data_IF_173219482144
#
_entry.id   IF_173219482144
#
_cell.length_a   1.000
_cell.length_b   1.000
_cell.length_c   1.000
_cell.angle_alpha   90.00
_cell.angle_beta   90.00
_cell.angle_gamma   90.00
#
_symmetry.space_group_name_H-M   'P 1'
#
loop_
_entity.id
_entity.type
_entity.pdbx_description
1 polymer ?
#
# COMPACT_ATOMS: atom_id res chain seq x y z
N UNK A 1 -27.89 -1.26 53.41
CA UNK A 1 -27.20 -2.05 52.53
C UNK A 1 -27.49 -1.75 51.18
N UNK A 2 -27.09 -0.11 50.71
CA UNK A 2 -27.22 0.30 49.40
C UNK A 2 -25.97 -0.50 48.51
N UNK A 3 -27.31 -0.89 47.45
CA UNK A 3 -26.44 -1.44 46.08
C UNK A 3 -26.49 -0.30 45.01
N UNK A 4 -25.37 0.35 45.05
CA UNK A 4 -24.88 1.47 43.95
C UNK A 4 -24.51 0.82 42.30
N UNK A 5 -25.52 1.56 41.90
CA UNK A 5 -25.67 1.59 40.65
C UNK A 5 -24.11 1.63 39.74
N UNK A 6 -23.56 0.31 39.17
CA UNK A 6 -22.18 0.68 38.70
C UNK A 6 -22.69 1.15 37.58
N UNK A 7 -22.27 2.46 36.31
CA UNK A 7 -23.16 3.43 35.68
C UNK A 7 -21.46 2.59 34.66
N UNK A 8 -21.79 1.13 34.17
CA UNK A 8 -21.09 0.96 32.51
C UNK A 8 -20.89 1.78 31.79
N UNK A 9 -19.81 2.41 31.73
CA UNK A 9 -18.99 3.48 30.66
C UNK A 9 -18.98 2.30 29.43
N UNK A 10 -20.13 2.50 28.50
CA UNK A 10 -19.77 2.26 27.11
C UNK A 10 -18.57 2.19 26.61
N UNK A 11 -17.72 1.14 26.51
CA UNK A 11 -16.36 0.93 25.88
C UNK A 11 -16.48 1.42 24.56
N UNK A 12 -15.45 2.77 24.37
CA UNK A 12 -15.55 3.43 22.89
C UNK A 12 -15.48 2.38 22.11
N UNK A 13 -16.10 1.84 21.02
CA UNK A 13 -15.56 0.77 20.10
C UNK A 13 -14.21 1.50 18.74
N UNK A 14 -13.04 0.94 18.91
CA UNK A 14 -12.09 1.62 18.17
C UNK A 14 -12.76 1.28 16.84
N UNK A 15 -12.48 2.56 15.86
CA UNK A 15 -12.97 2.14 14.67
C UNK A 15 -11.58 2.06 13.92
N UNK A 16 -11.38 1.24 12.88
CA UNK A 16 -10.13 1.13 11.99
C UNK A 16 -10.28 1.25 10.42
N UNK A 17 -9.27 1.37 9.56
CA UNK A 17 -9.08 1.49 8.30
C UNK A 17 -8.28 1.15 7.58
N UNK A 18 -8.05 0.26 6.44
CA UNK A 18 -7.09 -0.20 5.96
C UNK A 18 -6.81 0.26 4.66
N UNK A 19 -5.34 0.47 4.24
CA UNK A 19 -5.14 0.85 3.27
C UNK A 19 -3.60 -0.27 2.59
N UNK A 20 -4.13 -0.57 1.28
CA UNK A 20 -2.87 -0.97 0.37
C UNK A 20 -1.86 0.16 -0.15
N UNK A 21 -0.61 -0.38 0.19
CA UNK A 21 0.80 0.11 -0.73
C UNK A 21 0.97 -0.38 -1.70
N UNK A 22 1.13 -0.26 -2.93
CA UNK A 22 1.54 -1.08 -3.93
C UNK A 22 2.83 -0.87 -4.74
N UNK A 23 2.88 -1.55 -5.95
CA UNK A 23 4.35 -1.01 -6.56
C UNK A 23 5.13 -1.87 -7.18
N UNK A 24 5.79 -1.71 -7.63
CA UNK A 24 7.11 -2.41 -8.22
C UNK A 24 8.42 -2.98 -7.09
N UNK A 25 9.31 -3.65 -7.45
CA UNK A 25 10.46 -3.95 -6.37
C UNK A 25 11.38 -2.56 -5.94
N UNK A 26 11.83 -1.95 -4.71
CA UNK A 26 12.09 -1.04 -5.00
C UNK A 26 11.70 0.56 -5.21
N UNK A 27 10.48 0.42 -5.29
CA UNK A 27 9.71 1.60 -6.03
C UNK A 27 9.50 2.35 -4.59
N UNK A 28 9.74 1.86 -3.55
CA UNK A 28 9.68 2.89 -1.95
C UNK A 28 8.91 3.05 -0.92
N UNK A 29 7.97 1.33 -1.15
CA UNK A 29 7.41 0.68 -0.37
C UNK A 29 7.08 0.65 0.98
N UNK A 30 8.34 -0.25 1.52
CA UNK A 30 9.12 0.10 2.67
C UNK A 30 8.89 1.31 3.61
N UNK A 31 9.98 2.48 2.57
CA UNK A 31 10.09 3.90 2.76
C UNK A 31 8.68 4.66 3.31
N UNK A 32 8.21 4.63 2.61
CA UNK A 32 6.67 5.30 1.90
C UNK A 32 6.10 4.65 3.43
N UNK A 33 5.61 3.04 3.69
CA UNK A 33 5.32 2.84 5.27
C UNK A 33 6.09 3.28 6.20
N UNK A 34 7.29 3.50 6.50
CA UNK A 34 7.61 3.68 7.45
C UNK A 34 7.70 5.28 7.76
N UNK A 35 7.61 6.05 6.90
CA UNK A 35 7.51 7.65 7.20
C UNK A 35 6.27 8.28 8.06
N UNK A 36 5.45 7.11 7.28
CA UNK A 36 3.87 8.01 8.15
C UNK A 36 3.20 7.00 9.10
N UNK A 37 4.47 5.80 9.49
CA UNK A 37 3.73 5.03 10.69
C UNK A 37 4.22 5.34 12.12
N UNK A 38 3.40 5.22 12.78
CA UNK A 38 3.85 5.70 14.47
C UNK A 38 4.93 4.48 15.07
N UNK A 39 4.45 3.01 14.68
CA UNK A 39 5.23 1.65 14.95
C UNK A 39 6.15 1.52 13.96
N UNK A 40 7.33 1.48 14.61
CA UNK A 40 8.36 0.75 13.46
C UNK A 40 7.63 -0.43 12.73
N UNK A 41 7.76 -0.10 11.25
CA UNK A 41 7.82 -1.09 10.38
C UNK A 41 7.88 -2.34 11.09
N UNK A 42 7.05 -3.55 10.74
CA UNK A 42 6.86 -4.73 11.42
C UNK A 42 7.13 -5.58 10.19
N UNK A 43 8.61 -6.16 9.66
CA UNK A 43 8.67 -6.90 8.86
C UNK A 43 8.37 -8.68 8.76
N UNK A 44 7.29 -9.02 9.18
CA UNK A 44 6.52 -10.04 9.59
C UNK A 44 7.34 -10.98 8.58
N UNK A 45 8.62 -11.83 9.08
CA UNK A 45 8.70 -12.93 8.07
C UNK A 45 7.90 -14.36 8.64
N UNK A 46 6.85 -14.45 7.45
CA UNK A 46 6.34 -15.19 7.04
C UNK A 46 6.88 -16.80 6.18
N UNK A 47 6.89 -17.22 7.26
CA UNK A 47 7.57 -18.79 6.73
C UNK A 47 6.48 -19.37 5.81
N UNK A 48 6.85 -19.38 4.49
CA UNK A 48 5.71 -19.85 3.30
C UNK A 48 6.40 -21.50 3.19
N UNK A 49 5.33 -22.82 3.30
CA UNK A 49 5.63 -24.28 2.94
C UNK A 49 5.75 -23.98 1.48
N UNK A 50 6.29 -24.85 1.22
CA UNK A 50 6.89 -25.54 -0.23
C UNK A 50 5.56 -25.43 -1.35
N UNK A 51 4.98 -24.38 -2.14
CA UNK A 51 4.28 -24.41 -3.36
C UNK A 51 4.49 -23.66 -4.83
N UNK A 52 5.66 -23.52 -4.69
CA UNK A 52 6.46 -23.03 -5.49
C UNK A 52 7.87 -24.35 -6.14
N UNK A 53 7.25 -25.80 -6.39
CA UNK A 53 8.44 -26.44 -6.95
C UNK A 53 8.51 -26.41 -8.51
N UNK A 54 8.93 -25.98 -9.43
CA UNK A 54 8.75 -26.49 -10.77
C UNK A 54 8.86 -25.32 -11.65
N UNK A 55 9.11 -23.54 -11.17
CA UNK A 55 9.29 -22.96 -12.26
C UNK A 55 10.38 -21.84 -11.73
N UNK A 56 11.71 -22.51 -11.99
CA UNK A 56 12.60 -21.79 -11.59
C UNK A 56 14.05 -21.92 -12.66
N UNK A 57 14.15 -20.78 -13.78
CA UNK A 57 15.43 -21.09 -14.40
C UNK A 57 16.81 -20.26 -12.89
N UNK A 58 17.55 -21.48 -13.07
CA UNK A 58 18.09 -21.48 -11.19
C UNK A 58 19.76 -20.34 -11.50
N UNK A 59 20.27 -19.91 -13.19
CA UNK A 59 21.42 -19.91 -13.17
C UNK A 59 21.81 -18.35 -12.48
N UNK A 60 20.82 -17.87 -11.36
CA UNK A 60 21.86 -16.50 -10.83
C UNK A 60 21.43 -16.25 -9.32
N UNK A 61 21.14 -17.47 -8.53
CA UNK A 61 21.31 -17.29 -7.27
C UNK A 61 21.81 -18.67 -6.56
N UNK A 62 23.03 -18.04 -5.44
CA UNK A 62 23.66 -19.32 -4.66
C UNK A 62 22.58 -19.65 -3.75
N UNK A 63 22.36 -20.89 -3.53
CA UNK A 63 21.63 -21.55 -2.48
C UNK A 63 21.33 -20.65 -1.45
N UNK A 64 19.84 -20.89 -1.33
CA UNK A 64 18.82 -20.11 -0.53
C UNK A 64 17.58 -20.93 -0.68
N UNK A 65 17.25 -21.91 -0.04
CA UNK A 65 16.10 -22.59 0.04
C UNK A 65 14.73 -22.24 1.07
N UNK A 66 14.79 -21.08 1.42
CA UNK A 66 13.53 -20.26 2.10
C UNK A 66 13.56 -18.87 1.67
N UNK A 67 12.48 -18.81 1.00
CA UNK A 67 12.00 -17.63 0.21
C UNK A 67 11.22 -16.59 1.75
N UNK A 68 11.63 -16.23 2.64
CA UNK A 68 11.02 -15.24 3.39
C UNK A 68 10.37 -13.75 3.39
N UNK A 69 8.80 -13.92 2.75
CA UNK A 69 7.85 -12.61 2.61
C UNK A 69 8.09 -11.76 3.78
N UNK A 70 8.75 -10.87 3.73
CA UNK A 70 8.19 -9.50 4.01
C UNK A 70 7.37 -8.45 3.95
N UNK A 71 6.32 -8.55 4.78
CA UNK A 71 5.19 -7.24 4.56
C UNK A 71 5.81 -6.23 5.50
N UNK A 72 5.51 -4.87 4.54
CA UNK A 72 4.97 -3.60 5.20
C UNK A 72 4.13 -3.65 6.39
N UNK A 73 4.17 -3.16 7.62
CA UNK A 73 3.06 -3.13 8.40
C UNK A 73 3.30 -1.17 8.81
N UNK A 74 2.10 -0.41 9.03
CA UNK A 74 2.32 0.72 9.10
C UNK A 74 0.87 0.86 10.20
N UNK A 75 0.80 1.49 11.58
CA UNK A 75 -0.27 2.46 12.38
C UNK A 75 0.05 4.09 11.77
N UNK A 76 -1.41 4.54 11.66
CA UNK A 76 -1.48 5.50 12.08
C UNK A 76 -2.61 5.99 13.21
N UNK A 77 -2.65 7.11 14.30
CA UNK A 77 -3.86 7.39 14.85
C UNK A 77 -4.40 8.71 13.87
N UNK A 78 -5.62 8.72 13.85
CA UNK A 78 -6.22 9.55 12.98
C UNK A 78 -6.46 10.03 14.34
N UNK A 79 -7.48 9.82 15.16
CA UNK A 79 -8.09 10.42 16.33
C UNK A 79 -8.15 9.39 17.42
N UNK A 80 -8.81 9.83 18.29
CA UNK A 80 -9.05 8.95 19.80
C UNK A 80 -9.87 7.40 19.84
N UNK A 81 -10.44 7.72 18.97
CA UNK A 81 -11.22 6.17 18.41
C UNK A 81 -10.62 5.79 16.65
N UNK A 82 -10.07 6.19 16.29
CA UNK A 82 -9.77 6.10 14.52
C UNK A 82 -8.40 5.47 14.95
N UNK A 83 -8.30 4.66 13.79
CA UNK A 83 -6.84 4.27 13.64
C UNK A 83 -6.63 3.77 11.87
N UNK A 84 -5.94 4.09 11.02
CA UNK A 84 -5.71 3.73 9.74
C UNK A 84 -4.28 2.81 9.94
N UNK A 85 -4.28 1.35 8.93
CA UNK A 85 -3.24 0.93 9.44
C UNK A 85 -3.12 0.70 8.00
N UNK A 86 -1.84 0.35 7.65
CA UNK A 86 -1.11 0.52 6.38
C UNK A 86 -0.08 -0.84 6.13
N UNK A 87 -0.54 -1.51 5.04
CA UNK A 87 -0.22 -2.70 4.40
C UNK A 87 0.37 -2.53 2.93
N UNK A 88 1.92 -2.44 2.64
CA UNK A 88 3.00 -2.75 1.84
C UNK A 88 3.02 -4.36 1.75
N UNK A 89 2.50 -4.08 0.06
CA UNK A 89 2.38 -5.32 -0.77
C UNK A 89 3.87 -6.34 -1.01
N UNK A 90 3.95 -7.06 -0.80
CA UNK A 90 5.40 -7.82 -0.70
C UNK A 90 5.68 -7.44 -2.47
N UNK A 91 7.51 -7.11 -2.37
CA UNK A 91 7.94 -6.39 -4.06
C UNK A 91 8.54 -7.34 -4.81
N UNK A 92 7.54 -8.57 -4.85
CA UNK A 92 8.12 -9.99 -6.00
C UNK A 92 7.28 -10.48 -6.55
N UNK A 93 7.17 -10.23 -8.07
CA UNK A 93 6.06 -10.92 -9.12
C UNK A 93 5.44 -12.34 -8.22
N UNK A 94 6.46 -13.10 -7.67
CA UNK A 94 6.45 -14.00 -7.14
C UNK A 94 4.64 -14.32 -5.88
N UNK A 95 4.66 -13.15 -5.74
CA UNK A 95 3.64 -12.72 -4.44
C UNK A 95 1.95 -12.21 -4.97
N UNK A 96 1.70 -12.28 -5.71
CA UNK A 96 0.58 -11.79 -6.07
C UNK A 96 -0.45 -12.38 -5.71
N UNK A 97 -0.39 -13.66 -5.37
CA UNK A 97 -1.37 -14.76 -5.04
C UNK A 97 -2.15 -14.25 -3.73
N UNK A 98 -1.23 -13.00 -2.77
CA UNK A 98 -1.35 -12.76 -1.80
C UNK A 98 -2.51 -11.34 -1.85
N UNK A 99 -2.08 -10.65 -3.20
CA UNK A 99 -3.09 -9.49 -3.15
C UNK A 99 -4.35 -9.09 -2.88
N UNK A 100 -5.47 -10.60 -2.90
CA UNK A 100 -6.66 -10.65 -3.13
C UNK A 100 -6.98 -10.49 -1.12
N UNK A 101 -6.23 -11.25 -0.29
CA UNK A 101 -6.19 -11.15 1.23
C UNK A 101 -5.97 -9.89 2.14
N UNK A 102 -5.15 -9.20 0.94
CA UNK A 102 -3.90 -8.20 1.19
C UNK A 102 -5.30 -6.72 0.80
N UNK A 103 -5.61 -7.11 0.31
CA UNK A 103 -7.21 -5.77 -0.52
C UNK A 103 -8.36 -6.02 0.17
N UNK A 104 -8.22 -7.30 0.71
CA UNK A 104 -9.72 -7.53 1.75
C UNK A 104 -9.86 -6.64 2.65
N UNK A 105 -11.12 -5.82 2.84
CA UNK A 105 -11.26 -5.06 4.18
C UNK A 105 -10.32 -3.79 3.47
N UNK A 106 -9.55 -2.73 2.58
CA UNK A 106 -9.18 -1.76 1.78
C UNK A 106 -10.13 -1.24 2.12
N UNK A 107 -9.67 0.03 2.20
CA UNK A 107 -10.73 1.65 1.58
C UNK A 107 -10.43 1.78 0.42
N UNK A 108 -8.74 1.56 -0.20
CA UNK A 108 -8.00 2.13 -1.14
C UNK A 108 -6.69 1.46 -1.19
N UNK A 109 -6.15 1.99 -2.53
CA UNK A 109 -4.29 1.69 -2.24
C UNK A 109 -3.96 2.47 -2.65
N UNK A 110 -2.86 2.30 -2.79
CA UNK A 110 -1.37 3.85 -3.33
C UNK A 110 -0.66 2.66 -4.14
N UNK A 111 -0.75 2.78 -5.48
CA UNK A 111 0.04 2.59 -6.42
C UNK A 111 1.27 3.52 -6.57
N UNK A 112 2.97 3.39 -5.87
CA UNK A 112 3.85 3.61 -5.81
C UNK A 112 4.39 3.69 -7.12
N UNK A 113 4.97 4.69 -8.43
CA UNK A 113 5.49 4.32 -9.60
C UNK A 113 6.67 5.16 -9.38
N UNK A 114 7.75 4.41 -9.90
CA UNK A 114 9.20 4.73 -10.16
C UNK A 114 9.37 5.00 -11.92
N UNK A 115 9.20 5.97 -12.29
CA UNK A 115 9.37 6.31 -14.02
C UNK A 115 10.60 6.01 -14.56
N UNK A 116 11.86 5.62 -14.07
CA UNK A 116 12.62 5.07 -14.64
C UNK A 116 12.58 3.45 -14.77
N UNK A 117 11.66 2.88 -14.21
CA UNK A 117 11.01 1.66 -14.32
C UNK A 117 9.97 1.12 -14.39
N UNK A 118 9.27 1.95 -15.59
CA UNK A 118 8.10 2.50 -15.75
C UNK A 118 7.34 1.22 -15.31
N UNK A 119 7.53 -0.26 -16.34
CA UNK A 119 7.35 -1.45 -16.47
C UNK A 119 6.63 -2.30 -14.75
N UNK A 120 7.32 -2.00 -13.80
CA UNK A 120 7.62 -2.68 -12.46
C UNK A 120 6.33 -2.34 -11.90
N UNK A 121 5.53 -1.34 -12.28
CA UNK A 121 3.99 -0.68 -11.49
C UNK A 121 2.93 -1.80 -12.34
N UNK A 122 3.48 -2.09 -13.76
CA UNK A 122 2.01 -2.39 -14.75
C UNK A 122 1.22 -3.56 -13.83
N UNK A 123 1.93 -4.95 -13.58
CA UNK A 123 0.85 -6.02 -12.17
C UNK A 123 -0.09 -5.26 -10.93
N UNK A 124 0.34 -4.36 -10.64
CA UNK A 124 -0.10 -3.45 -9.33
C UNK A 124 -1.00 -2.46 -9.96
N UNK A 125 -1.09 -1.84 -11.46
CA UNK A 125 -1.96 -0.95 -11.91
C UNK A 125 -2.96 -1.81 -12.82
N UNK A 126 -3.06 -2.74 -13.16
CA UNK A 126 -3.94 -4.13 -13.80
C UNK A 126 -4.66 -4.68 -12.77
N UNK A 127 -4.34 -4.72 -11.27
CA UNK A 127 -4.51 -5.28 -10.42
C UNK A 127 -5.77 -4.59 -10.22
N UNK A 128 -5.02 -3.53 -9.66
CA UNK A 128 -6.61 -2.06 -9.09
C UNK A 128 -7.73 -1.72 -9.92
N UNK A 129 -7.30 -2.14 -11.15
CA UNK A 129 -8.23 -1.48 -12.39
C UNK A 129 -9.62 -2.45 -12.40
N UNK A 130 -8.89 -3.91 -12.37
CA UNK A 130 -10.07 -4.95 -12.37
C UNK A 130 -10.51 -4.90 -11.00
N UNK A 131 -9.89 -4.74 -9.87
CA UNK A 131 -10.54 -5.01 -8.97
C UNK A 131 -11.71 -4.50 -8.07
N UNK A 132 -12.03 -2.77 -8.61
CA UNK A 132 -12.76 -2.28 -8.42
C UNK A 132 -12.15 -1.24 -7.07
N UNK A 133 -11.23 -1.48 -6.68
CA UNK A 133 -10.85 -0.56 -5.60
C UNK A 133 -10.35 0.77 -5.71
N UNK A 134 -11.17 1.68 -5.18
CA UNK A 134 -10.49 2.97 -5.50
C UNK A 134 -9.00 2.49 -4.70
N UNK A 135 -8.02 3.33 -6.24
CA UNK A 135 -6.40 3.87 -5.89
C UNK A 135 -6.18 4.68 -6.52
N UNK A 136 -4.76 5.61 -6.04
CA UNK A 136 -4.05 6.27 -6.70
C UNK A 136 -2.81 6.25 -7.17
N UNK A 137 -2.53 6.74 -8.54
CA UNK A 137 -0.98 6.61 -8.67
C UNK A 137 0.17 7.49 -7.62
N UNK A 138 0.94 7.73 -7.00
CA UNK A 138 1.88 8.21 -6.66
C UNK A 138 3.49 8.09 -7.25
N UNK A 139 3.69 9.06 -8.23
CA UNK A 139 5.16 9.14 -8.35
C UNK A 139 6.32 9.39 -7.97
N UNK A 140 6.80 8.53 -7.35
CA UNK A 140 7.98 8.32 -6.12
C UNK A 140 9.47 8.96 -7.07
N UNK A 141 9.67 10.31 -6.43
CA UNK A 141 10.38 10.81 -7.31
C UNK A 141 11.86 11.02 -6.45
N UNK A 142 12.70 9.67 -6.89
CA UNK A 142 13.65 9.43 -5.88
C UNK A 142 14.87 10.75 -6.29
N UNK A 143 15.35 11.39 -5.15
CA UNK A 143 16.16 12.85 -4.80
C UNK A 143 15.62 14.30 -5.58
N UNK A 144 14.09 14.03 -5.42
CA UNK A 144 13.10 15.53 -5.99
C UNK A 144 13.42 15.29 -7.73
N UNK A 145 13.61 14.43 -8.13
CA UNK A 145 13.81 13.62 -9.52
C UNK A 145 12.64 13.34 -10.16
N UNK A 146 11.50 13.58 -10.91
CA UNK A 146 10.58 13.29 -11.56
C UNK A 146 10.47 13.79 -13.08
N UNK A 147 11.20 13.40 -14.15
CA UNK A 147 11.21 13.95 -15.36
C UNK A 147 9.55 14.41 -16.04
N UNK A 148 9.22 13.56 -15.71
CA UNK A 148 7.54 13.32 -16.39
C UNK A 148 6.39 13.50 -15.29
N UNK A 149 5.53 14.66 -15.64
CA UNK A 149 4.35 14.93 -15.64
C UNK A 149 3.20 13.86 -15.26
N UNK A 150 2.23 14.12 -14.61
CA UNK A 150 1.46 13.29 -14.30
C UNK A 150 0.50 13.26 -15.99
N UNK A 151 0.82 14.13 -16.54
CA UNK A 151 -0.71 13.51 -18.09
C UNK A 151 0.29 12.84 -18.50
N UNK A 152 1.70 12.78 -18.56
CA UNK A 152 2.79 12.02 -19.62
C UNK A 152 2.12 10.65 -19.20
N UNK A 153 2.43 10.42 -17.84
CA UNK A 153 2.17 9.32 -17.12
C UNK A 153 1.08 8.21 -17.15
N UNK A 154 -0.26 9.58 -17.16
CA UNK A 154 -1.17 8.60 -17.66
C UNK A 154 -1.26 8.12 -18.79
N UNK A 155 -0.98 8.96 -19.86
CA UNK A 155 -0.96 8.48 -21.24
C UNK A 155 -0.18 7.20 -21.47
N UNK A 156 0.94 7.25 -20.70
CA UNK A 156 1.83 5.65 -21.14
C UNK A 156 1.11 4.99 -19.86
N UNK A 157 0.52 4.72 -18.70
CA UNK A 157 -0.34 3.87 -18.11
C UNK A 157 -1.77 3.84 -18.68
N UNK A 158 -2.03 4.31 -19.87
CA UNK A 158 -3.40 3.99 -20.20
C UNK A 158 -4.72 4.15 -19.10
N UNK A 159 -4.10 5.49 -18.19
CA UNK A 159 -5.31 5.40 -17.12
C UNK A 159 -6.39 6.36 -17.57
N UNK A 160 -7.43 5.90 -16.53
CA UNK A 160 -8.84 6.67 -16.69
C UNK A 160 -8.79 8.10 -16.00
N UNK A 161 -9.31 8.85 -16.68
CA UNK A 161 -9.05 10.42 -16.55
C UNK A 161 -9.47 10.74 -14.58
N UNK A 162 -10.43 9.70 -14.04
CA UNK A 162 -10.22 9.65 -12.71
C UNK A 162 -9.89 9.38 -11.84
N UNK A 163 -9.00 8.39 -12.49
CA UNK A 163 -7.76 8.09 -11.59
C UNK A 163 -6.70 9.05 -10.79
N UNK A 164 -6.74 9.52 -9.63
CA UNK A 164 -5.87 10.80 -9.04
C UNK A 164 -4.44 10.25 -9.34
N UNK A 165 -3.60 11.46 -10.27
CA UNK A 165 -1.93 11.29 -10.12
C UNK A 165 -1.29 12.03 -9.42
N UNK A 166 -0.06 11.61 -8.53
CA UNK A 166 0.28 13.07 -7.79
C UNK A 166 2.04 12.57 -7.78
N UNK A 167 2.55 13.84 -7.59
CA UNK A 167 4.02 13.14 -7.37
C UNK A 167 4.14 12.93 -5.63
N UNK A 168 5.40 12.22 -5.26
CA UNK A 168 5.91 12.07 -3.97
C UNK A 168 7.16 12.26 -4.08
N UNK A 169 7.72 12.38 -2.50
CA UNK A 169 8.85 11.39 -2.45
C UNK A 169 8.47 10.80 -0.87
N UNK A 170 8.47 9.46 -0.90
CA UNK A 170 8.70 8.03 0.03
C UNK A 170 9.43 8.49 1.09
N UNK A 171 10.57 9.28 1.25
CA UNK A 171 10.88 9.57 2.45
C UNK A 171 10.39 10.88 3.32
N UNK A 172 9.92 12.07 2.35
CA UNK A 172 9.15 12.74 3.33
C UNK A 172 7.70 12.17 3.62
N UNK A 173 7.38 12.60 5.04
CA UNK A 173 6.13 12.20 5.77
C UNK A 173 4.87 12.74 5.51
N UNK A 174 5.45 14.05 5.21
CA UNK A 174 4.43 15.27 3.95
C UNK A 174 4.10 14.81 2.97
N UNK A 175 4.30 13.77 2.04
CA UNK A 175 4.14 14.18 0.81
C UNK A 175 3.62 13.02 1.03
N UNK A 176 4.28 11.43 1.66
CA UNK A 176 3.50 10.43 1.86
C UNK A 176 1.85 10.77 2.81
N UNK A 177 1.78 11.60 3.13
CA UNK A 177 0.60 11.52 3.84
C UNK A 177 -0.47 12.52 2.80
N UNK A 178 0.00 13.58 1.84
CA UNK A 178 -0.57 14.09 1.18
C UNK A 178 -1.47 13.13 0.06
N UNK A 179 -0.37 11.97 -0.17
CA UNK A 179 -0.71 10.42 -1.30
C UNK A 179 -2.13 9.94 -0.21
N UNK A 180 -2.03 9.66 1.27
CA UNK A 180 -2.58 8.92 1.81
C UNK A 180 -4.50 9.93 1.66
N UNK A 181 -4.05 11.76 1.60
CA UNK A 181 -5.18 12.11 2.43
C UNK A 181 -5.93 12.05 0.94
N UNK A 182 -5.39 12.29 -0.35
CA UNK A 182 -5.67 12.24 -1.92
C UNK A 182 -6.47 11.04 -1.96
N UNK A 183 -6.04 9.59 -1.31
CA UNK A 183 -6.50 8.76 -1.65
C UNK A 183 -8.09 8.21 -1.29
N UNK A 184 -8.11 8.83 -0.24
CA UNK A 184 -9.56 8.82 1.10
C UNK A 184 -10.47 9.43 0.56
N UNK A 185 -9.92 10.68 0.03
CA UNK A 185 -11.20 11.82 -0.89
C UNK A 185 -11.05 10.56 -1.73
N UNK A 186 -10.49 10.24 -2.59
CA UNK A 186 -11.46 9.51 -4.25
C UNK A 186 -11.89 9.26 -3.89
N UNK A 187 -11.76 7.45 -2.61
CA UNK A 187 -12.34 6.78 -2.27
C UNK A 187 -14.16 6.76 -1.78
N UNK A 188 -13.89 8.54 -0.89
CA UNK A 188 -15.03 8.92 -0.84
C UNK A 188 -15.80 9.53 -1.77
N UNK A 189 -15.15 10.23 -2.83
CA UNK A 189 -15.99 10.47 -3.86
C UNK A 189 -16.21 9.17 -5.20
N UNK A 190 -16.07 8.13 -4.76
CA UNK A 190 -16.00 6.71 -5.79
C UNK A 190 -17.25 6.43 -4.65
N UNK A 191 -17.84 6.46 -3.81
CA UNK A 191 -18.90 5.53 -3.23
C UNK A 191 -19.90 6.68 -2.73
N UNK A 192 -19.64 7.72 -3.52
CA UNK A 192 -20.98 8.80 -3.56
C UNK A 192 -21.49 8.69 -5.26
N UNK A 193 -21.03 8.17 -6.02
CA UNK A 193 -21.24 8.03 -7.48
C UNK A 193 -22.32 6.53 -7.63
#
# INVERSE_FOLDING_TARGET
>A
MDFASSSGGAARSTTSAKIVVAGGFGVGKTTFVGAVSEINPLRTEAVMTSASAGIDDLTHTGDKTTTTVAMDFGRITLDQDLILYLFGTPGQDRFWFMWDDLVRGAIGAVVLVDTRRLSDCFPAVDYFENSGLPFVIALNGFDGHQPYTPDEVREALQIGPDTPILTTDARHRADAKSALITLVEHALMARLR
#
